data_IF_012299428645
#
_entry.id   IF_012299428645
#
_cell.length_a   1.000
_cell.length_b   1.000
_cell.length_c   1.000
_cell.angle_alpha   90.00
_cell.angle_beta   90.00
_cell.angle_gamma   90.00
#
_symmetry.space_group_name_H-M   'P 1'
#
loop_
_entity.id
_entity.type
_entity.pdbx_description
1 polymer ?
#
# COMPACT_ATOMS: atom_id res chain seq x y z
N UNK A 1 6.59 2.67 -10.77
CA UNK A 1 7.24 1.83 -9.18
C UNK A 1 6.35 0.41 -9.18
N UNK A 2 7.77 -0.20 -8.55
CA UNK A 2 6.91 -1.46 -8.10
C UNK A 2 7.33 -1.69 -6.60
N UNK A 3 5.80 -1.92 -5.98
CA UNK A 3 6.11 -2.12 -4.42
C UNK A 3 5.35 -3.63 -4.18
N UNK A 4 6.29 -4.55 -3.51
CA UNK A 4 5.62 -5.96 -3.04
C UNK A 4 4.46 -5.42 -1.80
N UNK A 5 3.45 -6.45 -2.11
CA UNK A 5 2.39 -6.59 -1.45
C UNK A 5 3.20 -7.30 0.04
N UNK A 6 3.87 -8.24 0.06
CA UNK A 6 4.44 -8.86 1.15
C UNK A 6 5.23 -7.57 2.07
N UNK A 7 6.26 -6.56 1.66
CA UNK A 7 6.90 -6.05 2.35
C UNK A 7 5.30 -5.24 3.30
N UNK A 8 4.50 -4.73 2.40
CA UNK A 8 3.38 -3.55 3.02
C UNK A 8 2.36 -4.55 3.79
N UNK A 9 2.43 -6.13 3.56
CA UNK A 9 1.64 -6.98 4.81
C UNK A 9 2.66 -6.92 5.77
N UNK A 10 3.90 -7.34 5.60
CA UNK A 10 4.74 -6.98 6.95
C UNK A 10 4.59 -5.84 7.52
N UNK A 11 4.55 -4.67 7.06
CA UNK A 11 4.59 -3.26 8.32
C UNK A 11 3.17 -2.89 8.61
N UNK A 12 2.05 -3.83 8.12
CA UNK A 12 1.28 -3.68 9.04
C UNK A 12 0.85 -4.60 10.14
N UNK A 13 1.55 -5.88 9.69
CA UNK A 13 1.63 -6.75 10.68
C UNK A 13 2.52 -6.79 11.61
N UNK A 14 3.68 -6.08 11.69
CA UNK A 14 4.53 -5.20 12.96
C UNK A 14 3.79 -4.03 13.29
N UNK A 15 2.88 -3.82 13.29
CA UNK A 15 1.90 -2.19 13.80
C UNK A 15 2.89 -1.21 13.29
N UNK A 16 4.25 -1.36 12.22
CA UNK A 16 4.55 -0.22 11.85
C UNK A 16 3.97 0.86 10.76
N UNK A 17 2.76 1.48 11.51
CA UNK A 17 2.24 2.08 11.30
C UNK A 17 2.71 3.98 10.39
N UNK A 18 4.09 4.15 11.15
CA UNK A 18 4.84 5.08 10.63
C UNK A 18 5.92 4.90 9.34
N UNK A 19 6.48 3.30 8.99
CA UNK A 19 6.81 3.24 7.85
C UNK A 19 5.67 2.89 6.74
N UNK A 20 4.52 2.50 7.29
CA UNK A 20 3.40 2.21 6.20
C UNK A 20 3.02 4.24 6.08
N UNK A 21 2.86 4.59 6.47
CA UNK A 21 2.15 6.69 6.33
C UNK A 21 3.45 7.02 5.48
N UNK A 22 4.28 6.65 5.46
CA UNK A 22 5.82 7.09 4.29
C UNK A 22 5.56 6.52 2.71
N UNK A 23 5.50 5.29 3.25
CA UNK A 23 5.31 4.68 2.05
C UNK A 23 3.91 5.09 1.53
N UNK A 24 2.79 5.54 2.12
CA UNK A 24 1.67 6.24 1.29
C UNK A 24 2.35 7.95 0.73
N UNK A 25 3.13 8.58 1.47
CA UNK A 25 3.12 9.69 1.08
C UNK A 25 3.92 9.72 0.21
N UNK A 26 5.14 8.27 0.26
CA UNK A 26 6.10 8.27 -1.10
C UNK A 26 4.98 7.86 -2.57
N UNK A 27 4.09 7.29 -2.08
CA UNK A 27 3.19 7.28 -3.48
C UNK A 27 2.69 8.26 -3.83
N UNK A 28 1.83 9.09 -2.81
CA UNK A 28 1.46 10.40 -3.39
C UNK A 28 1.88 11.36 -4.16
N UNK A 29 3.24 11.67 -3.52
CA UNK A 29 4.29 11.81 -4.27
C UNK A 29 4.85 11.22 -5.60
N UNK A 30 4.47 10.36 -6.11
CA UNK A 30 4.56 9.49 -7.32
C UNK A 30 3.20 10.16 -8.26
N UNK A 31 2.28 9.81 -7.29
CA UNK A 31 0.93 10.16 -8.39
C UNK A 31 1.41 11.62 -8.58
N UNK A 32 1.38 12.70 -8.01
CA UNK A 32 1.92 14.16 -8.19
C UNK A 32 2.42 14.49 -9.45
N UNK A 33 3.53 13.49 -9.48
CA UNK A 33 4.65 13.30 -10.82
C UNK A 33 3.99 12.61 -11.76
N UNK A 34 2.37 11.92 -11.67
CA UNK A 34 2.15 11.29 -12.97
C UNK A 34 2.87 10.08 -13.23
N UNK A 35 3.10 9.55 -11.98
CA UNK A 35 4.00 8.19 -11.93
C UNK A 35 3.07 6.84 -11.39
N UNK A 36 2.84 5.74 -11.94
CA UNK A 36 1.97 4.63 -11.61
C UNK A 36 3.17 3.94 -10.81
N UNK A 37 1.63 3.73 -9.78
CA UNK A 37 2.41 2.74 -8.66
C UNK A 37 2.03 1.44 -9.02
N UNK A 38 3.22 0.14 -9.02
CA UNK A 38 1.93 -1.07 -9.16
C UNK A 38 2.63 -1.70 -7.90
N UNK A 39 1.48 -2.49 -7.34
CA UNK A 39 1.46 -3.42 -6.37
C UNK A 39 2.08 -5.24 -7.49
N UNK A 40 2.96 -5.26 -6.67
CA UNK A 40 2.98 -6.74 -7.17
C UNK A 40 2.87 -7.43 -6.24
N UNK A 41 2.34 -9.07 -6.57
CA UNK A 41 2.43 -10.21 -5.71
C UNK A 41 3.91 -10.85 -5.95
N UNK A 42 4.03 -12.10 -4.44
CA UNK A 42 5.67 -12.48 -4.19
C UNK A 42 5.76 -12.88 -5.43
N UNK A 43 5.27 -13.60 -6.15
CA UNK A 43 5.89 -14.51 -7.82
C UNK A 43 5.96 -13.16 -9.11
N UNK A 44 5.53 -11.87 -8.06
CA UNK A 44 5.70 -10.26 -9.75
C UNK A 44 4.71 -9.93 -10.33
N UNK A 45 2.96 -10.59 -10.00
CA UNK A 45 2.03 -10.42 -10.36
C UNK A 45 1.57 -8.97 -10.19
N UNK A 46 1.33 -8.78 -11.45
CA UNK A 46 0.36 -7.04 -10.55
C UNK A 46 -1.14 -7.30 -10.09
N UNK A 47 -0.91 -7.50 -8.73
CA UNK A 47 -2.13 -7.24 -7.99
C UNK A 47 -3.21 -5.77 -7.76
N UNK A 48 -2.46 -5.26 -7.72
CA UNK A 48 -3.24 -3.73 -7.81
C UNK A 48 -2.37 -2.46 -8.37
N UNK A 49 -2.75 -1.59 -9.40
CA UNK A 49 -2.23 -0.24 -9.88
C UNK A 49 -2.74 0.97 -9.53
N UNK A 50 -2.24 1.41 -8.83
CA UNK A 50 -2.69 3.04 -8.10
C UNK A 50 -2.26 4.32 -9.13
N UNK A 51 -3.33 4.71 -10.13
CA UNK A 51 -3.02 5.99 -10.96
C UNK A 51 -3.70 7.16 -9.90
N UNK A 52 -4.61 7.08 -9.36
CA UNK A 52 -5.27 7.90 -8.82
C UNK A 52 -5.26 8.28 -7.06
N UNK A 53 -5.27 9.30 -6.42
CA UNK A 53 -5.41 9.75 -4.83
C UNK A 53 -6.51 8.99 -4.42
N UNK A 54 -7.64 8.57 -5.48
CA UNK A 54 -8.90 7.76 -4.83
C UNK A 54 -8.37 6.59 -4.49
N UNK A 55 -7.93 6.24 -5.64
CA UNK A 55 -7.51 4.91 -5.47
C UNK A 55 -6.41 4.54 -4.30
N UNK A 56 -5.55 5.28 -4.35
CA UNK A 56 -4.36 5.19 -3.16
C UNK A 56 -5.19 5.06 -1.80
N UNK A 57 -6.13 6.07 -1.43
CA UNK A 57 -7.60 5.79 -0.22
C UNK A 57 -7.69 4.75 -0.17
N UNK A 58 -8.52 4.17 -1.30
CA UNK A 58 -9.28 2.90 -1.25
C UNK A 58 -8.13 1.96 -1.03
N UNK A 59 -7.08 1.43 -1.27
CA UNK A 59 -6.02 0.88 -1.09
C UNK A 59 -5.65 0.83 0.54
N UNK A 60 -4.97 2.47 0.80
CA UNK A 60 -4.87 2.31 2.40
C UNK A 60 -5.92 2.02 2.91
N UNK A 61 -7.17 2.00 3.25
CA UNK A 61 -8.26 1.20 3.96
C UNK A 61 -8.19 0.12 3.81
N UNK A 62 -8.29 -0.69 2.58
CA UNK A 62 -8.30 -1.89 2.36
C UNK A 62 -7.39 -2.52 3.16
N UNK A 63 -6.18 -1.99 3.25
CA UNK A 63 -4.52 -2.78 3.68
C UNK A 63 -4.63 -2.69 5.05
N UNK A 64 -5.61 -1.37 5.36
CA UNK A 64 -5.55 -1.44 7.11
C UNK A 64 -6.23 -2.20 7.73
N UNK A 65 -7.79 -2.35 6.90
CA UNK A 65 -8.89 -3.66 7.34
C UNK A 65 -7.87 -4.60 7.13
N UNK A 66 -7.51 -5.52 6.21
CA UNK A 66 -6.89 -6.64 5.77
C UNK A 66 -6.13 -6.64 6.63
N UNK A 67 -5.11 -6.00 6.74
CA UNK A 67 -3.66 -6.52 7.67
C UNK A 67 -3.42 -5.61 9.06
N UNK A 68 -4.01 -4.46 8.88
CA UNK A 68 -3.79 -3.24 9.96
C UNK A 68 -4.34 -3.56 11.52
N UNK A 69 -5.88 -4.09 10.97
CA UNK A 69 -6.43 -4.27 13.05
C UNK A 69 -6.39 -5.89 12.88
N UNK A 70 -6.03 -6.26 13.37
CA UNK A 70 -6.39 -7.48 14.52
C UNK A 70 -7.07 -7.30 15.90
N UNK A 71 -7.41 -6.47 15.73
CA UNK A 71 -8.38 -5.74 16.72
C UNK A 71 -9.99 -6.37 16.84
N UNK A 72 -10.18 -7.39 17.67
CA UNK A 72 -11.64 -7.44 17.97
C UNK A 72 -12.66 -7.74 16.84
N UNK A 73 -12.87 -9.26 16.94
CA UNK A 73 -14.02 -9.61 16.68
C UNK A 73 -14.84 -10.26 17.88
#
# INVERSE_FOLDING_TARGET
MNLKIKDIKKLLHDQNYLEFDRLLTTIEKNLEKKTIVYILDDEGSTLNIIHTFEELEKFKKLMIQVYGIYGYF
#
